data_IF_978837664198
#
_entry.id   IF_978837664198
#
_cell.length_a   1.000
_cell.length_b   1.000
_cell.length_c   1.000
_cell.angle_alpha   90.00
_cell.angle_beta   90.00
_cell.angle_gamma   90.00
#
_symmetry.space_group_name_H-M   'P 1'
#
loop_
_entity.id
_entity.type
_entity.pdbx_description
1 polymer ?
#
# COMPACT_ATOMS: atom_id res chain seq x y z
N UNK A 1 -12.14 13.93 -16.77
CA UNK A 1 -11.37 14.28 -17.19
C UNK A 1 -10.04 12.90 -16.67
N UNK A 2 -9.08 12.29 -17.72
CA UNK A 2 -8.15 11.38 -16.80
C UNK A 2 -7.21 11.79 -15.86
N UNK A 3 -6.87 11.75 -14.67
CA UNK A 3 -6.14 11.83 -14.00
C UNK A 3 -4.76 11.46 -14.50
N UNK A 4 -3.37 12.47 -14.96
CA UNK A 4 -2.46 12.00 -15.69
C UNK A 4 -1.83 10.91 -14.63
N UNK A 5 -1.45 10.25 -14.80
CA UNK A 5 -0.45 9.05 -14.27
C UNK A 5 0.63 10.12 -13.27
N UNK A 6 0.72 9.70 -12.06
CA UNK A 6 1.87 10.17 -11.47
C UNK A 6 3.78 10.46 -12.01
N UNK A 7 3.86 11.30 -12.35
CA UNK A 7 5.79 10.84 -12.45
C UNK A 7 6.22 10.48 -11.47
N UNK A 8 7.06 9.48 -11.95
CA UNK A 8 7.94 8.48 -11.13
C UNK A 8 9.36 9.31 -10.91
N UNK A 9 9.37 9.82 -9.80
CA UNK A 9 10.90 10.48 -9.66
C UNK A 9 12.16 9.71 -9.86
N UNK A 10 12.76 10.32 -10.60
CA UNK A 10 13.87 9.09 -11.33
C UNK A 10 15.10 9.85 -10.57
N UNK A 11 15.30 11.11 -9.62
CA UNK A 11 16.15 11.40 -8.62
C UNK A 11 15.53 11.82 -6.94
N UNK A 12 16.82 12.50 -6.27
CA UNK A 12 16.27 12.82 -5.25
C UNK A 12 15.72 11.46 -4.06
N UNK A 13 15.58 11.46 -3.25
CA UNK A 13 15.68 10.76 -2.13
C UNK A 13 14.48 9.80 -1.89
N UNK A 14 13.51 9.78 -2.86
CA UNK A 14 12.44 9.26 -3.03
C UNK A 14 12.33 8.75 -4.02
N UNK A 15 13.31 8.66 -5.00
CA UNK A 15 13.40 7.83 -6.18
C UNK A 15 14.22 6.42 -5.93
N UNK A 16 14.95 6.11 -4.93
CA UNK A 16 15.36 5.00 -4.03
C UNK A 16 14.02 4.23 -4.02
N UNK A 17 13.05 4.09 -3.68
CA UNK A 17 11.70 3.64 -3.52
C UNK A 17 11.32 3.31 -4.47
N UNK A 18 10.95 3.65 -5.84
CA UNK A 18 10.61 3.39 -6.87
C UNK A 18 11.85 2.28 -7.88
N UNK A 19 12.99 2.54 -7.34
CA UNK A 19 14.43 1.85 -8.05
C UNK A 19 14.17 0.50 -7.40
N UNK A 20 13.80 0.55 -6.05
CA UNK A 20 13.46 -0.56 -5.09
C UNK A 20 12.56 -1.63 -5.68
N UNK A 21 11.51 -0.41 -5.70
CA UNK A 21 9.85 -1.57 -6.76
C UNK A 21 10.05 -1.79 -7.51
N UNK A 22 11.03 -1.45 -9.11
CA UNK A 22 11.30 -1.91 -10.06
C UNK A 22 12.35 -3.34 -9.89
N UNK A 23 13.20 -3.27 -8.81
CA UNK A 23 14.36 -4.53 -8.49
C UNK A 23 12.92 -5.23 -7.84
N UNK A 24 12.86 -5.51 -6.87
CA UNK A 24 11.69 -6.65 -6.56
C UNK A 24 10.79 -6.76 -7.31
N UNK A 25 10.21 -6.03 -8.32
CA UNK A 25 9.02 -6.27 -9.53
C UNK A 25 9.33 -7.21 -10.02
N UNK A 26 10.79 -6.84 -10.95
CA UNK A 26 11.47 -7.47 -11.61
C UNK A 26 12.09 -9.11 -10.94
N UNK A 27 12.63 -9.39 -9.88
CA UNK A 27 12.71 -10.44 -9.38
C UNK A 27 11.96 -11.38 -8.81
N UNK A 28 10.78 -11.22 -8.23
CA UNK A 28 9.62 -11.62 -7.79
C UNK A 28 8.89 -12.49 -8.98
N UNK A 29 8.72 -11.24 -10.25
CA UNK A 29 8.10 -11.73 -11.63
C UNK A 29 9.03 -12.83 -12.40
N UNK A 30 10.35 -12.87 -12.48
CA UNK A 30 11.28 -13.60 -12.78
C UNK A 30 11.17 -15.05 -11.72
N UNK A 31 11.04 -15.26 -10.53
CA UNK A 31 10.81 -16.21 -9.74
C UNK A 31 9.11 -16.49 -10.40
N UNK A 32 8.24 -16.48 -10.42
CA UNK A 32 7.10 -16.58 -11.06
C UNK A 32 5.85 -16.55 -9.42
N UNK A 33 6.52 -15.93 -8.75
CA UNK A 33 6.08 -15.74 -7.54
C UNK A 33 4.35 -14.02 -7.97
N UNK A 34 3.54 -14.75 -7.48
CA UNK A 34 2.43 -13.70 -7.59
C UNK A 34 1.96 -12.69 -6.10
N UNK A 35 2.24 -11.36 -6.40
CA UNK A 35 2.29 -10.10 -5.69
C UNK A 35 1.58 -9.13 -6.04
N UNK A 36 1.41 -8.26 -5.15
CA UNK A 36 1.17 -6.67 -5.33
C UNK A 36 1.96 -5.71 -4.50
N UNK A 37 2.16 -4.50 -4.62
CA UNK A 37 2.20 -3.59 -4.31
C UNK A 37 1.28 -2.96 -2.86
N UNK A 38 0.88 -2.21 -2.10
CA UNK A 38 0.56 -1.80 -1.52
C UNK A 38 0.73 -0.30 -0.72
N UNK A 39 -0.16 0.12 0.30
CA UNK A 39 0.70 0.89 0.85
C UNK A 39 0.87 2.20 0.30
N UNK A 40 1.24 3.11 0.64
CA UNK A 40 1.91 4.60 0.08
C UNK A 40 2.32 4.76 -0.92
N UNK A 41 3.02 3.53 -1.84
CA UNK A 41 4.00 3.44 -3.37
C UNK A 41 2.43 3.22 -3.63
N UNK A 42 1.53 2.12 -3.77
CA UNK A 42 1.02 1.75 -4.35
C UNK A 42 -0.51 3.69 -4.22
N UNK A 43 -0.71 4.21 -3.29
CA UNK A 43 -1.57 5.49 -3.18
C UNK A 43 -1.04 6.36 -4.08
N UNK A 44 0.46 6.51 -4.02
CA UNK A 44 1.12 7.28 -4.78
C UNK A 44 1.05 6.77 -6.70
N UNK A 45 0.98 5.52 -7.07
CA UNK A 45 0.44 5.29 -8.35
C UNK A 45 -0.66 5.53 -8.50
N UNK A 46 -1.56 5.51 -8.17
CA UNK A 46 -2.74 5.06 -8.45
C UNK A 46 -3.27 7.26 -8.38
N UNK A 47 -2.51 8.26 -8.50
CA UNK A 47 -2.27 9.63 -8.90
C UNK A 47 -2.83 10.32 -6.97
N UNK A 48 -1.84 9.83 -6.08
CA UNK A 48 -1.77 10.54 -4.73
C UNK A 48 -0.73 10.80 -4.48
N UNK A 49 -0.54 12.75 -4.46
CA UNK A 49 0.60 13.96 -4.67
C UNK A 49 1.98 13.50 -3.51
N UNK A 50 1.36 12.84 -2.83
CA UNK A 50 2.61 12.38 -1.50
C UNK A 50 3.08 10.67 -1.58
N UNK A 51 4.87 11.46 -1.61
CA UNK A 51 6.11 10.49 -1.88
C UNK A 51 6.00 9.36 -1.15
N UNK A 52 6.14 8.12 -1.46
CA UNK A 52 5.84 6.84 -0.24
C UNK A 52 7.55 6.90 0.15
N UNK A 53 7.69 6.48 1.53
CA UNK A 53 8.94 6.63 2.34
C UNK A 53 9.52 5.05 1.98
N UNK A 54 8.99 3.88 1.76
CA UNK A 54 9.10 2.54 1.83
C UNK A 54 8.17 2.00 1.10
N UNK A 55 8.19 0.73 0.63
CA UNK A 55 7.54 -0.16 -0.18
C UNK A 55 6.84 -1.08 0.68
N UNK A 56 5.53 -1.57 0.62
CA UNK A 56 4.85 -2.50 1.35
C UNK A 56 4.61 -3.31 -0.06
N UNK A 57 5.08 -4.49 0.06
CA UNK A 57 4.46 -5.80 -1.03
C UNK A 57 3.45 -6.84 -0.16
N UNK A 58 2.34 -6.97 -1.18
CA UNK A 58 1.28 -7.94 -0.46
C UNK A 58 1.71 -9.43 -1.05
N UNK A 59 2.43 -10.57 -0.59
CA UNK A 59 2.19 -11.71 -1.40
C UNK A 59 1.10 -12.50 -1.53
N UNK A 60 0.69 -12.89 -1.94
CA UNK A 60 -0.78 -13.69 -2.73
C UNK A 60 -0.59 -15.14 -2.19
N UNK A 61 -0.27 -15.36 -1.19
CA UNK A 61 0.21 -16.85 -0.12
C UNK A 61 -0.15 -16.53 1.02
N UNK A 62 -0.55 -17.60 2.39
CA UNK A 62 -0.87 -17.19 3.56
C UNK A 62 0.20 -18.31 3.76
N UNK A 63 1.27 -19.34 2.90
CA UNK A 63 2.21 -19.99 3.61
C UNK A 63 3.60 -19.90 3.25
N UNK A 64 3.73 -18.41 2.62
CA UNK A 64 4.69 -17.43 2.01
C UNK A 64 6.12 -17.38 3.57
N UNK A 65 6.86 -17.93 3.23
CA UNK A 65 8.14 -18.14 4.32
C UNK A 65 8.81 -16.58 4.05
N UNK A 66 8.44 -15.44 4.59
CA UNK A 66 9.01 -14.01 4.23
C UNK A 66 10.40 -14.47 4.96
N UNK A 67 10.56 -14.70 5.73
CA UNK A 67 12.29 -14.12 6.37
C UNK A 67 13.04 -15.22 5.47
N UNK A 68 12.24 -16.60 4.20
CA UNK A 68 13.44 -16.98 3.21
C UNK A 68 12.74 -16.36 1.99
N UNK A 69 12.00 -15.88 1.66
CA UNK A 69 11.73 -14.68 0.32
C UNK A 69 12.77 -13.23 1.22
N UNK A 70 12.77 -12.78 2.05
CA UNK A 70 13.85 -11.75 2.28
C UNK A 70 15.37 -12.21 1.85
N UNK A 71 15.87 -13.32 2.51
CA UNK A 71 17.18 -14.19 1.61
C UNK A 71 17.07 -14.35 0.79
N UNK A 72 16.21 -14.39 -0.13
CA UNK A 72 16.23 -14.64 -2.12
C UNK A 72 16.44 -13.73 -2.58
N UNK A 73 15.43 -12.46 -2.07
CA UNK A 73 15.93 -11.43 -2.49
C UNK A 73 17.23 -11.03 -2.09
N UNK A 74 17.65 -10.73 -1.29
CA UNK A 74 19.45 -10.34 -0.78
C UNK A 74 19.96 -11.50 -1.99
N UNK A 75 20.07 -13.09 -1.90
CA UNK A 75 20.69 -14.08 -2.99
C UNK A 75 20.59 -13.55 -4.34
N UNK A 76 19.45 -12.74 -4.81
CA UNK A 76 19.55 -12.49 -5.87
C UNK A 76 20.21 -11.25 -6.24
N UNK A 77 20.53 -9.83 -5.46
CA UNK A 77 20.75 -8.91 -6.15
C UNK A 77 21.57 -8.56 -4.17
N UNK A 78 22.84 -8.86 -4.06
CA UNK A 78 23.25 -8.94 -2.91
C UNK A 78 23.97 -7.51 -3.02
N UNK A 79 24.34 -7.10 -4.06
CA UNK A 79 24.67 -5.42 -3.83
C UNK A 79 24.12 -4.53 -3.67
N UNK A 80 22.66 -4.74 -3.54
CA UNK A 80 21.91 -3.99 -3.29
C UNK A 80 21.08 -4.13 -2.27
N UNK A 81 20.26 -5.66 -1.62
CA UNK A 81 19.49 -6.19 -1.09
C UNK A 81 20.34 -6.42 0.25
N UNK A 82 19.88 -6.10 2.04
CA UNK A 82 20.76 -6.40 2.76
C UNK A 82 19.24 -6.76 4.13
N UNK A 83 19.93 -7.03 5.21
CA UNK A 83 18.99 -7.68 6.35
C UNK A 83 19.53 -7.02 7.85
N UNK A 84 18.31 -6.57 8.16
CA UNK A 84 18.79 -5.70 9.54
C UNK A 84 18.20 -6.36 10.50
N UNK A 85 18.49 -6.19 11.88
CA UNK A 85 18.09 -6.97 12.89
C UNK A 85 16.86 -5.66 13.19
N UNK A 86 15.80 -6.29 13.25
CA UNK A 86 14.51 -6.01 13.82
C UNK A 86 14.96 -5.01 15.50
N UNK A 87 14.50 -3.45 15.83
CA UNK A 87 14.75 -3.44 16.60
C UNK A 87 13.89 -3.22 17.90
N UNK A 88 12.86 -3.73 17.72
CA UNK A 88 12.22 -4.90 18.80
C UNK A 88 12.79 -5.90 19.64
N UNK A 89 13.07 -5.75 20.96
CA UNK A 89 13.56 -6.32 21.79
C UNK A 89 13.26 -7.73 21.54
N UNK A 90 13.98 -8.78 21.62
CA UNK A 90 13.53 -10.34 21.26
C UNK A 90 12.51 -10.29 20.15
N UNK A 91 12.98 -10.09 19.20
CA UNK A 91 11.93 -10.50 17.70
C UNK A 91 13.22 -10.80 16.87
N UNK A 92 12.43 -12.43 16.68
CA UNK A 92 13.39 -12.75 15.47
C UNK A 92 13.60 -12.70 14.24
N UNK A 93 12.49 -11.78 14.04
CA UNK A 93 12.38 -11.15 12.59
C UNK A 93 13.73 -10.23 11.72
N UNK A 94 13.97 -10.45 10.59
CA UNK A 94 14.67 -9.52 9.71
C UNK A 94 13.80 -8.05 9.07
N UNK A 95 15.03 -7.34 8.75
CA UNK A 95 14.28 -6.01 8.55
C UNK A 95 14.79 -6.08 6.92
N UNK A 96 14.07 -5.78 5.82
CA UNK A 96 14.90 -5.85 4.30
C UNK A 96 15.12 -4.49 4.11
N UNK A 97 15.87 -3.98 3.73
CA UNK A 97 16.47 -3.24 3.21
C UNK A 97 17.07 -3.02 1.48
N UNK A 98 17.02 -2.08 0.70
CA UNK A 98 17.72 -2.02 -0.44
C UNK A 98 17.98 -0.58 -0.53
N UNK A 99 19.59 -0.09 -1.05
CA UNK A 99 20.18 0.85 -1.25
C UNK A 99 20.89 0.86 -2.29
N UNK A 100 20.71 2.57 -2.88
CA UNK A 100 21.30 2.63 -4.30
C UNK A 100 22.60 3.85 -4.01
N UNK A 101 23.38 3.99 -4.72
CA UNK A 101 24.13 5.10 -5.05
C UNK A 101 23.59 6.03 -5.88
N UNK A 102 22.35 6.23 -6.10
CA UNK A 102 21.63 6.92 -7.14
C UNK A 102 22.08 7.41 -8.25
N UNK A 103 21.33 8.70 -9.20
CA UNK A 103 21.93 8.49 -10.53
C UNK A 103 23.55 9.49 -10.67
N UNK A 104 23.65 10.05 -9.51
CA UNK A 104 25.06 11.18 -9.80
C UNK A 104 26.03 9.68 -8.77
N UNK A 105 26.00 8.72 -8.06
CA UNK A 105 26.91 8.13 -7.53
C UNK A 105 27.18 8.56 -6.31
N UNK A 106 27.15 9.65 -5.71
CA UNK A 106 27.10 10.54 -4.63
C UNK A 106 26.85 10.49 -3.53
N UNK A 107 25.86 9.74 -3.13
CA UNK A 107 25.24 9.46 -1.96
C UNK A 107 23.86 7.97 -2.43
N UNK A 108 24.70 7.71 -1.28
CA UNK A 108 24.23 6.19 -1.01
C UNK A 108 22.33 6.66 0.02
N UNK A 109 21.41 6.15 -1.19
CA UNK A 109 19.97 6.22 -0.65
C UNK A 109 19.38 4.90 -0.36
N UNK A 110 18.88 4.57 0.37
CA UNK A 110 18.01 3.61 1.04
C UNK A 110 16.48 3.56 1.75
N UNK A 111 15.92 2.36 1.10
CA UNK A 111 14.22 1.77 1.56
C UNK A 111 14.50 0.87 1.91
N UNK A 112 13.12 0.65 2.81
CA UNK A 112 12.92 -0.44 3.65
C UNK A 112 11.78 -1.17 2.65
N UNK A 113 11.98 -2.08 2.55
CA UNK A 113 11.36 -3.20 1.68
C UNK A 113 10.42 -3.75 2.94
N UNK A 114 8.99 -3.65 3.19
CA UNK A 114 7.88 -4.36 3.70
C UNK A 114 7.47 -5.22 3.17
N UNK A 115 7.38 -6.60 3.72
CA UNK A 115 6.98 -8.21 2.58
C UNK A 115 5.82 -8.87 3.79
N UNK A 116 4.55 -8.71 3.04
CA UNK A 116 3.52 -8.49 4.19
C UNK A 116 2.65 -10.17 3.64
N UNK A 117 2.38 -11.04 4.42
CA UNK A 117 1.59 -11.78 4.40
C UNK A 117 -0.26 -11.83 3.61
N UNK A 118 -1.09 -12.73 3.61
CA UNK A 118 -2.50 -12.22 3.56
C UNK A 118 -2.79 -12.81 5.06
N UNK A 119 -3.84 -12.01 5.90
CA UNK A 119 -4.13 -12.39 6.93
C UNK A 119 -3.33 -11.45 8.00
N UNK A 120 -2.33 -11.16 8.10
CA UNK A 120 -1.45 -10.37 9.03
C UNK A 120 -1.93 -9.21 8.43
N UNK A 121 -2.25 -8.06 9.84
CA UNK A 121 -3.07 -7.10 9.45
C UNK A 121 -4.61 -6.58 9.03
N UNK A 122 -5.15 -7.73 9.12
CA UNK A 122 -6.23 -8.60 8.57
C UNK A 122 -5.98 -8.08 6.99
N UNK A 123 -4.83 -8.48 6.22
CA UNK A 123 -4.98 -8.45 4.86
C UNK A 123 -5.34 -9.39 3.97
N UNK A 124 -6.08 -8.76 2.99
CA UNK A 124 -6.84 -9.72 2.08
C UNK A 124 -6.13 -10.83 1.84
N UNK A 125 -6.22 -11.92 0.97
CA UNK A 125 -5.40 -12.62 0.48
C UNK A 125 -5.91 -12.21 -1.76
N UNK A 126 -4.98 -11.86 -2.29
CA UNK A 126 -4.80 -10.93 -3.29
C UNK A 126 -4.69 -11.89 -4.58
N UNK A 127 -5.47 -12.80 -5.51
CA UNK A 127 -5.53 -13.04 -6.99
C UNK A 127 -5.12 -12.55 -8.06
N UNK A 128 -4.30 -12.99 -8.92
CA UNK A 128 -3.90 -12.67 -9.71
C UNK A 128 -4.68 -11.53 -10.72
N UNK A 129 -5.94 -12.03 -10.99
CA UNK A 129 -6.94 -11.51 -11.70
C UNK A 129 -7.16 -9.80 -11.16
N UNK A 130 -7.34 -9.82 -9.67
CA UNK A 130 -7.28 -9.09 -9.17
C UNK A 130 -6.56 -7.80 -9.03
N UNK A 131 -4.97 -8.02 -9.50
CA UNK A 131 -3.87 -7.69 -9.28
C UNK A 131 -4.17 -6.47 -10.39
N UNK A 132 -3.97 -4.46 -10.31
CA UNK A 132 -3.63 -4.24 -11.23
C UNK A 132 -2.30 -3.80 -11.83
N UNK A 133 -2.21 -3.41 -13.18
CA UNK A 133 -0.81 -3.11 -13.41
C UNK A 133 -0.89 -1.62 -13.76
N UNK A 134 -0.21 -0.71 -13.04
CA UNK A 134 0.25 1.08 -13.02
C UNK A 134 1.63 1.20 -13.28
N UNK A 135 2.13 1.12 -14.36
CA UNK A 135 3.03 1.94 -14.85
C UNK A 135 4.33 0.59 -14.73
N UNK A 136 3.48 -0.41 -15.10
CA UNK A 136 4.81 -1.52 -14.85
C UNK A 136 4.84 -2.41 -13.48
N UNK A 137 4.35 -1.93 -12.54
CA UNK A 137 4.10 -2.04 -11.09
C UNK A 137 3.08 -2.73 -11.15
N UNK A 138 3.00 -4.31 -10.05
CA UNK A 138 1.48 -4.87 -9.82
C UNK A 138 1.14 -4.03 -8.52
N UNK A 139 -0.03 -3.51 -8.60
CA UNK A 139 -0.59 -2.75 -7.37
C UNK A 139 -2.08 -3.78 -6.54
N UNK A 140 -1.87 -3.76 -5.77
CA UNK A 140 -3.44 -3.74 -5.06
C UNK A 140 -4.93 -2.66 -5.70
N UNK A 141 -5.94 -3.81 -5.79
CA UNK A 141 -7.39 -2.76 -5.76
C UNK A 141 -6.93 -1.70 -5.20
N UNK A 142 -7.55 -0.20 -5.42
CA UNK A 142 -7.66 0.70 -5.02
C UNK A 142 -9.03 0.31 -3.74
N UNK A 143 -9.57 -0.35 -3.81
CA UNK A 143 -10.84 -0.59 -3.05
C UNK A 143 -10.31 -1.07 -1.68
N UNK A 144 -9.12 -2.47 -1.97
CA UNK A 144 -8.20 -2.78 -0.52
C UNK A 144 -7.36 -1.49 -0.27
N UNK A 145 -6.94 -0.77 -0.85
CA UNK A 145 -5.90 0.63 -0.20
C UNK A 145 -6.81 1.49 0.59
N UNK A 146 -8.08 2.16 0.26
CA UNK A 146 -8.76 2.87 0.69
C UNK A 146 -9.37 2.08 2.09
N UNK A 147 -9.88 1.22 2.29
CA UNK A 147 -10.21 0.40 3.80
C UNK A 147 -9.38 0.47 4.37
N UNK A 148 -7.95 -0.48 4.12
CA UNK A 148 -6.78 -0.26 4.65
C UNK A 148 -5.90 0.61 4.79
N UNK A 149 -5.96 1.93 4.85
CA UNK A 149 -6.25 3.23 4.69
C UNK A 149 -7.35 3.76 5.83
N UNK A 150 -8.21 3.46 5.64
CA UNK A 150 -9.26 3.77 6.63
C UNK A 150 -8.65 2.80 7.98
N UNK A 151 -8.88 1.74 7.95
CA UNK A 151 -8.33 0.85 9.05
C UNK A 151 -7.15 1.36 10.02
N UNK A 152 -5.82 1.43 9.57
CA UNK A 152 -4.86 2.09 9.74
C UNK A 152 -5.11 3.60 10.00
N UNK A 153 -6.16 4.20 9.86
CA UNK A 153 -6.38 5.99 10.95
C UNK A 153 -7.10 5.74 12.22
N UNK A 154 -8.01 4.55 12.42
CA UNK A 154 -8.91 4.27 13.14
C UNK A 154 -7.32 3.46 14.42
N UNK A 155 -7.10 2.42 13.48
CA UNK A 155 -6.29 2.06 14.76
C UNK A 155 -4.87 3.28 15.14
N UNK A 156 -4.49 4.44 14.83
CA UNK A 156 -3.67 5.11 14.78
C UNK A 156 -4.29 6.77 15.93
N UNK A 157 -5.62 6.60 15.71
CA UNK A 157 -6.39 7.51 16.66
C UNK A 157 -6.35 7.59 18.08
N UNK A 158 -5.68 6.84 18.73
CA UNK A 158 -5.22 7.39 20.33
C UNK A 158 -3.69 7.48 20.62
N UNK A 159 -2.75 7.08 19.30
CA UNK A 159 -1.77 6.94 19.73
C UNK A 159 -0.94 8.02 20.37
N UNK A 160 -0.06 8.13 21.53
CA UNK A 160 0.56 8.87 22.24
C UNK A 160 1.83 9.48 21.11
N UNK A 161 2.59 8.34 21.20
CA UNK A 161 3.76 8.51 20.22
C UNK A 161 3.54 9.39 19.07
N UNK A 162 4.42 10.05 18.82
CA UNK A 162 4.58 11.37 17.99
C UNK A 162 4.29 10.54 16.08
N UNK A 163 5.36 9.62 16.09
CA UNK A 163 5.50 8.72 14.98
C UNK A 163 4.30 7.87 14.08
N UNK A 164 3.19 7.70 15.46
CA UNK A 164 1.97 6.98 15.16
C UNK A 164 0.76 8.24 14.40
N UNK A 165 1.35 9.66 15.41
CA UNK A 165 0.96 10.72 14.87
C UNK A 165 0.70 11.12 13.50
N UNK A 166 1.95 11.14 13.36
CA UNK A 166 2.23 11.33 11.56
C UNK A 166 1.65 10.72 10.76
N UNK A 167 1.72 9.05 11.16
CA UNK A 167 1.05 8.30 10.10
C UNK A 167 -0.62 8.36 10.29
N UNK A 168 -1.44 8.79 11.43
CA UNK A 168 -2.61 9.44 11.56
C UNK A 168 -2.96 10.64 10.19
N UNK A 169 -2.37 11.10 10.69
CA UNK A 169 -2.33 12.52 9.34
C UNK A 169 -2.10 11.76 7.61
N UNK A 170 -1.40 11.47 7.54
CA UNK A 170 -0.81 10.82 6.32
C UNK A 170 -2.09 9.69 6.22
N UNK A 171 -2.29 8.89 7.11
CA UNK A 171 -3.86 7.75 6.51
C UNK A 171 -5.24 9.39 6.34
N UNK A 172 -5.18 9.93 6.96
CA UNK A 172 -6.36 10.81 6.40
C UNK A 172 -5.77 11.21 5.02
N UNK A 173 -5.11 12.42 4.96
CA UNK A 173 -4.38 12.42 3.67
C UNK A 173 -4.61 11.54 2.35
N UNK A 174 -4.06 10.02 2.55
CA UNK A 174 -4.43 9.43 1.88
C UNK A 174 -5.65 8.68 1.52
N UNK A 175 -6.76 8.87 2.81
CA UNK A 175 -8.25 8.51 1.87
C UNK A 175 -8.40 9.75 1.38
N UNK A 176 -8.22 10.51 1.93
CA UNK A 176 -8.77 11.90 0.72
C UNK A 176 -8.48 11.95 -0.36
N UNK A 177 -7.00 11.76 -0.90
CA UNK A 177 -6.28 11.49 -2.19
C UNK A 177 -7.70 10.55 -2.75
N UNK A 178 -7.58 8.88 -2.42
CA UNK A 178 -8.15 8.10 -2.54
C UNK A 178 -9.79 8.08 -3.30
N UNK A 179 -10.36 8.65 -1.78
CA UNK A 179 -11.40 9.00 -2.36
C UNK A 179 -11.97 9.60 -3.75
N UNK A 180 -11.62 10.96 -3.42
CA UNK A 180 -11.24 11.60 -4.67
C UNK A 180 -10.89 11.04 -6.16
N UNK A 181 -9.60 10.42 -6.23
CA UNK A 181 -10.06 10.08 -7.23
C UNK A 181 -10.85 8.41 -7.83
N UNK A 182 -11.25 8.24 -6.46
CA UNK A 182 -12.25 6.77 -7.64
C UNK A 182 -13.69 7.51 -7.74
N UNK A 183 -14.00 8.52 -6.93
CA UNK A 183 -15.17 9.54 -7.41
C UNK A 183 -14.83 9.91 -8.63
N UNK A 184 -13.79 10.93 -8.77
CA UNK A 184 -13.56 11.81 -9.85
C UNK A 184 -13.42 10.48 -11.60
N UNK A 185 -13.09 9.28 -11.11
CA UNK A 185 -12.44 8.46 -12.32
C UNK A 185 -14.10 7.59 -12.42
N UNK A 186 -14.82 7.32 -11.55
CA UNK A 186 -16.04 6.99 -12.18
C UNK A 186 -16.99 7.11 -13.22
N UNK A 187 -17.39 6.49 -14.02
CA UNK A 187 -18.69 6.77 -14.63
C UNK A 187 -19.82 6.99 -14.25
N UNK A 188 -20.77 7.75 -14.85
CA UNK A 188 -21.71 7.88 -13.88
C UNK A 188 -22.49 6.67 -14.10
N UNK A 189 -22.55 5.25 -14.77
CA UNK A 189 -23.07 4.03 -14.34
C UNK A 189 -22.20 3.13 -13.47
N UNK A 190 -21.23 3.52 -12.78
CA UNK A 190 -20.67 3.19 -11.64
C UNK A 190 -20.46 3.36 -10.76
N UNK A 191 -21.11 4.91 -10.54
CA UNK A 191 -21.96 5.90 -9.64
C UNK A 191 -23.18 5.23 -9.19
N UNK A 192 -23.72 5.10 -10.89
CA UNK A 192 -25.16 4.80 -9.91
C UNK A 192 -25.21 3.44 -9.23
N UNK A 193 -24.03 2.44 -9.34
CA UNK A 193 -23.91 1.16 -9.00
C UNK A 193 -23.09 1.01 -8.16
N UNK A 194 -22.92 1.99 -7.20
CA UNK A 194 -21.88 2.31 -5.84
C UNK A 194 -22.25 0.78 -5.16
N UNK A 195 -23.23 0.39 -4.93
CA UNK A 195 -23.32 -1.36 -3.74
C UNK A 195 -22.45 -1.63 -4.81
N UNK A 196 -22.40 -2.19 -5.83
CA UNK A 196 -21.29 -3.07 -6.43
C UNK A 196 -19.75 -2.83 -6.03
N UNK A 197 -19.36 -1.28 -6.05
CA UNK A 197 -18.13 -0.91 -5.46
C UNK A 197 -17.92 -1.42 -3.83
N UNK A 198 -19.21 -0.99 -2.93
CA UNK A 198 -18.84 -1.69 -1.67
C UNK A 198 -18.97 -3.16 -1.28
N UNK A 199 -20.21 -3.98 -2.11
CA UNK A 199 -19.95 -5.39 -2.01
C UNK A 199 -17.82 -6.06 -2.85
N UNK A 200 -17.51 -5.77 -3.98
CA UNK A 200 -16.75 -6.10 -4.23
C UNK A 200 -15.46 -5.44 -3.24
N UNK A 201 -15.14 -4.50 -2.92
CA UNK A 201 -14.12 -4.08 -1.83
C UNK A 201 -14.45 -5.17 -0.45
N UNK A 202 -15.37 -5.26 0.34
CA UNK A 202 -15.37 -5.93 1.17
C UNK A 202 -15.31 -7.32 0.95
N UNK A 203 -15.73 -8.12 -0.42
CA UNK A 203 -15.80 -9.52 -0.51
C UNK A 203 -14.23 -9.77 -0.60
N UNK A 204 -13.17 -8.73 -0.68
CA UNK A 204 -11.93 -9.39 -0.32
C UNK A 204 -11.44 -9.39 0.93
N UNK A 205 -11.63 -8.97 1.79
CA UNK A 205 -11.42 -8.96 3.59
C UNK A 205 -12.28 -9.83 4.12
N UNK A 206 -11.74 -10.50 5.38
CA UNK A 206 -12.52 -11.19 6.11
C UNK A 206 -13.33 -10.96 7.33
N UNK A 207 -14.33 -11.22 7.69
CA UNK A 207 -15.46 -11.08 8.20
C UNK A 207 -15.62 -9.83 9.61
N UNK A 208 -14.34 -9.74 10.57
CA UNK A 208 -13.94 -9.12 11.05
C UNK A 208 -14.03 -7.90 10.93
N UNK A 209 -12.85 -7.77 9.94
CA UNK A 209 -12.72 -6.41 9.10
C UNK A 209 -13.72 -6.19 8.16
N UNK A 210 -14.78 -6.63 7.75
CA UNK A 210 -16.05 -6.11 7.01
C UNK A 210 -16.80 -5.74 8.33
N UNK A 211 -17.13 -6.48 9.27
CA UNK A 211 -18.22 -5.95 10.35
C UNK A 211 -17.53 -4.26 11.13
N UNK A 212 -16.16 -4.30 11.14
CA UNK A 212 -15.81 -3.37 11.58
C UNK A 212 -15.95 -1.92 10.59
N UNK A 213 -15.91 -2.45 9.33
CA UNK A 213 -15.53 -0.94 8.10
C UNK A 213 -16.74 0.01 8.06
N UNK A 214 -18.19 -0.45 8.42
CA UNK A 214 -18.98 0.38 8.61
C UNK A 214 -18.81 1.67 9.63
N UNK A 215 -18.12 1.04 10.58
CA UNK A 215 -18.20 1.47 12.32
C UNK A 215 -17.08 2.54 11.58
N UNK A 216 -16.03 2.32 10.83
CA UNK A 216 -14.86 3.00 10.70
C UNK A 216 -15.10 4.00 10.13
N UNK A 217 -15.95 3.47 8.62
CA UNK A 217 -16.04 4.79 7.92
C UNK A 217 -17.50 5.73 8.60
N UNK A 218 -18.87 5.44 9.02
CA UNK A 218 -19.07 6.32 10.42
C UNK A 218 -18.37 6.99 11.19
N UNK A 219 -17.51 6.41 11.59
CA UNK A 219 -16.77 7.74 12.49
C UNK A 219 -15.67 8.30 11.47
N UNK A 220 -15.35 7.88 10.28
CA UNK A 220 -14.23 8.88 9.47
C UNK A 220 -15.48 9.91 9.00
N UNK A 221 -16.64 10.00 8.88
CA UNK A 221 -17.54 11.00 8.42
C UNK A 221 -17.99 11.75 9.27
N UNK A 222 -18.05 11.26 10.69
CA UNK A 222 -18.09 12.05 11.78
C UNK A 222 -16.81 13.34 11.60
N UNK A 223 -16.16 12.38 11.84
CA UNK A 223 -14.94 13.71 12.19
C UNK A 223 -14.31 14.49 11.23
N UNK A 224 -14.72 13.97 9.37
CA UNK A 224 -14.95 14.96 8.48
C UNK A 224 -15.73 14.72 7.66
N UNK A 225 -16.81 15.76 8.22
CA UNK A 225 -18.07 15.72 7.29
C UNK A 225 -17.95 16.45 5.79
N UNK A 226 -16.92 17.14 5.76
CA UNK A 226 -17.11 16.92 4.28
C UNK A 226 -16.22 15.90 2.86
N UNK A 227 -16.43 15.24 3.57
CA UNK A 227 -15.69 14.07 2.67
C UNK A 227 -17.13 12.79 3.10
N UNK A 228 -18.14 13.58 3.40
CA UNK A 228 -19.00 12.14 3.49
C UNK A 228 -20.16 11.58 2.11
N UNK A 229 -20.29 12.66 1.18
CA UNK A 229 -20.47 12.49 -0.32
C UNK A 229 -19.93 11.72 -0.92
N UNK A 230 -18.48 11.81 -0.66
CA UNK A 230 -17.54 10.34 -1.61
C UNK A 230 -17.36 9.24 -1.18
N UNK A 231 -18.21 9.17 0.04
CA UNK A 231 -18.06 7.68 1.07
C UNK A 231 -19.90 7.53 0.64
N UNK A 232 -21.01 8.22 0.80
CA UNK A 232 -21.62 7.83 -0.15
C UNK A 232 -21.71 7.36 -1.63
N UNK A 233 -21.09 8.19 -2.31
CA UNK A 233 -21.09 7.24 -3.57
C UNK A 233 -20.50 6.49 -4.01
N UNK A 234 -19.61 5.73 -2.85
CA UNK A 234 -19.31 4.62 -3.02
C UNK A 234 -20.14 3.46 -2.72
N UNK A 235 -21.67 3.77 -2.17
CA UNK A 235 -22.44 2.84 -1.40
C UNK A 235 -22.40 2.69 0.39
N UNK A 236 -21.87 3.59 1.24
CA UNK A 236 -21.68 4.03 2.52
C UNK A 236 -22.37 4.93 2.98
#
# INVERSE_FOLDING_TARGET
MSTSSPVIPTSGSRAVVFRAAKEVTRILREAEWTFAILGSTACYLYGNKRLPNDIDILMSSHTCDLERLKKFLVAKNPDRFYLVDAKSPRATWKVLWYHDYGVDGRKLEKTKVDILQPGVLQLPMIFSEAIIDKQGFPVVPMSILLLHKLKGWKDNMGAVALRLRRKHDANVRDIVSLLRIVVEGMSPREKINSKRWRQFALAQFDDEFRDGTEQRVKLFCRRFPEHRDMWQQLGW
#
